data_IF_498756611084
#
_entry.id   IF_498756611084
#
_cell.length_a   1.000
_cell.length_b   1.000
_cell.length_c   1.000
_cell.angle_alpha   90.00
_cell.angle_beta   90.00
_cell.angle_gamma   90.00
#
_symmetry.space_group_name_H-M   'P 1'
#
loop_
_entity.id
_entity.type
_entity.pdbx_description
1 polymer ?
#
# COMPACT_ATOMS: atom_id res chain seq x y z
N UNK A 1 -1.63 17.96 -24.43
CA UNK A 1 -0.37 16.79 -25.03
C UNK A 1 -0.78 15.91 -24.40
N UNK A 2 -0.77 14.72 -24.89
CA UNK A 2 -0.78 13.71 -23.91
C UNK A 2 0.69 13.27 -23.87
N UNK A 3 1.32 12.76 -22.51
CA UNK A 3 2.74 12.57 -22.80
C UNK A 3 2.62 10.75 -23.28
N UNK A 4 4.09 10.79 -23.18
CA UNK A 4 4.45 9.42 -24.02
C UNK A 4 4.19 7.84 -23.17
N UNK A 5 3.95 7.86 -22.18
CA UNK A 5 3.23 7.15 -20.70
C UNK A 5 2.04 6.82 -20.91
N UNK A 6 1.31 7.81 -21.49
CA UNK A 6 -0.11 7.56 -21.62
C UNK A 6 -0.99 7.44 -22.93
N UNK A 7 0.02 7.23 -23.97
CA UNK A 7 -0.16 6.72 -24.97
C UNK A 7 0.34 5.34 -25.18
N UNK A 8 1.38 4.91 -24.49
CA UNK A 8 1.21 3.82 -24.43
C UNK A 8 0.95 2.73 -23.84
N UNK A 9 0.25 3.12 -22.86
CA UNK A 9 -0.82 2.49 -21.49
C UNK A 9 -1.80 2.30 -21.95
N UNK A 10 -2.63 3.04 -23.07
CA UNK A 10 -3.89 2.98 -23.45
C UNK A 10 -3.82 1.87 -24.53
N UNK A 11 -2.91 1.47 -25.46
CA UNK A 11 -2.36 0.37 -26.14
C UNK A 11 -2.36 -1.60 -25.25
N UNK A 12 -2.64 -1.32 -23.95
CA UNK A 12 -2.97 -2.61 -23.04
C UNK A 12 -4.17 -3.24 -23.07
N UNK A 13 -5.28 -2.17 -23.63
CA UNK A 13 -6.75 -2.32 -23.69
C UNK A 13 -7.50 -2.85 -24.22
N UNK A 14 -7.60 -4.34 -24.91
CA UNK A 14 -8.26 -4.95 -25.53
C UNK A 14 -7.22 -5.54 -26.61
N UNK A 15 -5.99 -5.44 -26.50
CA UNK A 15 -4.87 -5.81 -27.49
C UNK A 15 -4.95 -7.88 -27.53
N UNK A 16 -4.60 -8.35 -28.61
CA UNK A 16 -5.01 -9.28 -28.57
C UNK A 16 -4.37 -10.70 -27.91
N UNK A 17 -3.65 -10.38 -27.11
CA UNK A 17 -2.62 -10.86 -25.99
C UNK A 17 -2.76 -9.48 -24.52
N UNK A 18 -3.52 -8.87 -24.51
CA UNK A 18 -3.43 -7.79 -23.85
C UNK A 18 -4.02 -8.18 -22.25
N UNK A 19 -3.51 -7.62 -21.38
CA UNK A 19 -3.75 -8.15 -19.77
C UNK A 19 -5.19 -7.26 -19.09
N UNK A 20 -5.34 -5.89 -19.94
CA UNK A 20 -6.53 -5.16 -19.59
C UNK A 20 -7.91 -5.53 -20.48
N UNK A 21 -8.93 -6.70 -20.33
CA UNK A 21 -9.89 -6.79 -20.57
C UNK A 21 -11.11 -5.51 -20.95
N UNK A 22 -11.05 -4.65 -19.97
CA UNK A 22 -12.18 -3.50 -20.17
C UNK A 22 -11.56 -2.49 -19.43
N UNK A 23 -12.09 -1.51 -19.36
CA UNK A 23 -11.78 -0.43 -19.01
C UNK A 23 -12.58 0.41 -19.20
N UNK A 24 -13.12 0.83 -18.24
CA UNK A 24 -14.80 1.72 -17.98
C UNK A 24 -14.74 2.95 -17.38
N UNK A 25 -15.36 4.35 -17.83
CA UNK A 25 -15.53 5.24 -16.68
C UNK A 25 -16.29 4.68 -15.33
N UNK A 26 -15.91 5.20 -14.10
CA UNK A 26 -16.72 4.40 -13.07
C UNK A 26 -18.10 5.57 -13.21
N UNK A 27 -19.60 5.17 -13.23
CA UNK A 27 -20.52 6.17 -13.69
C UNK A 27 -20.68 6.99 -12.21
N UNK A 28 -20.62 8.02 -12.36
CA UNK A 28 -20.90 9.02 -11.28
C UNK A 28 -21.91 8.72 -10.85
N UNK A 29 -22.50 8.71 -9.07
CA UNK A 29 -23.78 8.55 -8.37
C UNK A 29 -24.17 10.03 -8.48
N UNK A 30 -25.44 10.48 -7.80
CA UNK A 30 -25.98 11.34 -6.96
C UNK A 30 -25.37 11.85 -5.93
N UNK A 31 -24.01 11.07 -5.14
CA UNK A 31 -22.86 10.90 -4.03
C UNK A 31 -21.53 11.01 -4.18
N UNK A 32 -21.36 11.11 -5.39
CA UNK A 32 -19.80 10.60 -5.67
C UNK A 32 -19.31 12.36 -6.02
N UNK A 33 -18.26 12.63 -5.16
CA UNK A 33 -17.09 14.10 -5.33
C UNK A 33 -17.13 14.02 -6.90
N UNK A 34 -17.05 15.55 -7.06
CA UNK A 34 -16.81 15.97 -8.87
C UNK A 34 -15.46 15.67 -8.80
N UNK A 35 -14.75 13.97 -9.66
CA UNK A 35 -14.01 13.76 -9.27
C UNK A 35 -13.71 12.71 -10.40
N UNK A 36 -13.15 12.12 -11.49
CA UNK A 36 -13.11 11.39 -12.54
C UNK A 36 -12.41 9.91 -11.81
N UNK A 37 -13.06 9.18 -12.17
CA UNK A 37 -12.78 7.46 -11.64
C UNK A 37 -12.92 6.78 -12.88
N UNK A 38 -11.73 5.77 -12.85
CA UNK A 38 -11.80 5.03 -13.76
C UNK A 38 -11.41 3.17 -13.36
N UNK A 39 -12.17 1.96 -13.75
CA UNK A 39 -11.67 1.07 -13.46
C UNK A 39 -11.26 0.14 -14.44
N UNK A 40 -9.93 -0.79 -14.12
CA UNK A 40 -9.57 -1.74 -14.85
C UNK A 40 -9.84 -2.90 -14.55
N UNK A 41 -10.52 -3.86 -15.54
CA UNK A 41 -10.13 -5.13 -15.34
C UNK A 41 -9.57 -6.05 -16.18
N UNK A 42 -8.64 -7.23 -15.45
CA UNK A 42 -8.05 -7.62 -15.82
C UNK A 42 -8.69 -8.52 -16.39
N UNK A 43 -7.93 -9.76 -17.22
CA UNK A 43 -8.16 -11.02 -18.12
C UNK A 43 -8.52 -11.81 -17.01
N UNK A 44 -9.56 -12.45 -17.27
CA UNK A 44 -10.23 -14.05 -16.00
C UNK A 44 -8.70 -14.35 -15.77
N UNK A 45 -7.50 -14.57 -16.11
CA UNK A 45 -6.41 -15.86 -16.16
C UNK A 45 -5.70 -14.92 -14.87
N UNK A 46 -5.88 -13.71 -14.87
CA UNK A 46 -5.09 -12.59 -13.62
C UNK A 46 -5.47 -13.03 -12.77
N UNK A 47 -4.87 -13.46 -11.46
CA UNK A 47 -5.32 -13.41 -9.89
C UNK A 47 -5.31 -12.19 -9.11
N UNK A 48 -6.38 -10.91 -9.34
CA UNK A 48 -6.43 -9.49 -8.76
C UNK A 48 -8.02 -8.54 -9.09
N UNK A 49 -8.16 -8.48 -7.94
CA UNK A 49 -9.79 -7.56 -8.02
C UNK A 49 -9.38 -6.81 -8.88
N UNK A 50 -10.61 -5.74 -9.54
CA UNK A 50 -10.63 -4.54 -10.26
C UNK A 50 -9.36 -3.98 -9.35
N UNK A 51 -8.77 -2.86 -10.94
CA UNK A 51 -8.08 -2.15 -10.08
C UNK A 51 -8.29 -0.45 -10.38
N UNK A 52 -8.16 0.52 -9.90
CA UNK A 52 -8.41 2.33 -9.60
C UNK A 52 -7.96 3.05 -10.34
N UNK A 53 -8.47 4.06 -10.52
CA UNK A 53 -7.33 5.26 -10.78
C UNK A 53 -8.00 6.55 -10.95
N UNK A 54 -7.86 7.64 -10.88
CA UNK A 54 -8.12 9.04 -11.16
C UNK A 54 -7.81 9.39 -12.47
N UNK A 55 -7.56 8.33 -13.16
CA UNK A 55 -7.08 8.43 -14.82
C UNK A 55 -7.29 7.35 -14.99
N UNK A 56 -7.40 6.94 -16.43
CA UNK A 56 -7.67 5.70 -17.56
C UNK A 56 -6.12 5.01 -17.19
N UNK A 57 -5.30 6.16 -17.37
CA UNK A 57 -3.67 5.29 -16.81
C UNK A 57 -3.35 4.96 -15.68
N UNK A 58 -3.70 5.51 -14.67
CA UNK A 58 -3.34 4.92 -13.31
C UNK A 58 -4.22 3.49 -13.36
N UNK A 59 -5.24 3.82 -13.96
CA UNK A 59 -5.90 2.07 -13.74
C UNK A 59 -5.86 0.87 -14.19
N UNK A 60 -5.13 1.26 -15.47
CA UNK A 60 -4.36 0.28 -16.31
C UNK A 60 -2.82 0.03 -15.58
N UNK A 61 -2.11 0.93 -15.55
CA UNK A 61 -0.86 0.90 -14.76
C UNK A 61 -0.33 0.03 -13.83
N UNK A 62 -1.76 0.05 -12.88
CA UNK A 62 -2.11 -0.89 -11.96
C UNK A 62 -2.64 -1.79 -11.67
N UNK A 63 -3.69 -2.39 -13.09
CA UNK A 63 -3.85 -3.63 -13.19
C UNK A 63 -2.07 -4.65 -14.17
N UNK A 64 -1.81 -3.69 -14.74
CA UNK A 64 -0.54 -4.19 -15.50
C UNK A 64 0.58 -4.59 -14.33
N UNK A 65 0.43 -3.74 -13.41
CA UNK A 65 1.21 -4.20 -12.33
C UNK A 65 0.76 -5.47 -11.59
N UNK A 66 -0.20 -5.23 -10.98
CA UNK A 66 -0.90 -6.35 -10.17
C UNK A 66 -0.40 -7.65 -10.96
N UNK A 67 -0.64 -7.83 -12.31
CA UNK A 67 -0.89 -9.38 -13.59
C UNK A 67 1.05 -9.66 -13.29
N UNK A 68 1.69 -8.22 -13.00
CA UNK A 68 3.72 -8.49 -13.57
C UNK A 68 3.30 -9.30 -12.34
N UNK A 69 2.97 -8.71 -10.79
CA UNK A 69 3.29 -9.67 -9.48
C UNK A 69 2.81 -11.16 -9.63
N UNK A 70 1.77 -11.17 -10.62
CA UNK A 70 1.04 -12.42 -10.21
C UNK A 70 1.66 -13.16 -11.36
N UNK A 71 2.25 -13.09 -12.34
CA UNK A 71 2.79 -13.87 -13.34
C UNK A 71 4.17 -14.00 -13.82
N UNK A 72 5.02 -13.21 -12.99
CA UNK A 72 6.45 -12.47 -13.17
C UNK A 72 6.75 -14.11 -12.54
N UNK A 73 7.69 -15.12 -13.09
CA UNK A 73 8.52 -16.26 -13.07
C UNK A 73 9.61 -15.88 -11.99
N UNK A 74 9.76 -16.27 -10.80
CA UNK A 74 10.42 -16.34 -10.03
C UNK A 74 11.50 -17.86 -9.65
N UNK A 75 12.73 -17.40 -9.99
CA UNK A 75 13.64 -18.70 -9.77
C UNK A 75 13.80 -19.04 -8.01
N UNK A 76 13.83 -20.24 -8.13
CA UNK A 76 13.70 -21.17 -6.72
C UNK A 76 15.83 -20.34 -6.27
N UNK A 77 16.35 -20.17 -5.06
CA UNK A 77 18.00 -19.82 -5.16
C UNK A 77 18.31 -20.25 -3.84
N UNK A 78 19.09 -21.33 -3.90
CA UNK A 78 19.40 -22.16 -2.53
C UNK A 78 21.09 -21.60 -1.77
N UNK A 79 21.91 -20.62 -2.38
CA UNK A 79 22.71 -20.49 -2.44
C UNK A 79 23.08 -18.93 -2.08
N UNK A 80 24.25 -18.40 -1.43
CA UNK A 80 24.45 -16.57 -0.97
C UNK A 80 23.61 -16.38 0.10
N UNK A 81 24.19 -14.92 0.84
CA UNK A 81 23.34 -14.52 1.28
C UNK A 81 21.81 -13.82 1.59
N UNK A 82 21.21 -14.01 2.44
CA UNK A 82 19.80 -14.38 2.29
C UNK A 82 19.55 -13.47 3.82
N UNK A 83 18.50 -12.89 3.53
CA UNK A 83 17.16 -12.45 4.52
C UNK A 83 15.85 -13.02 4.71
N UNK A 84 16.29 -14.29 5.63
CA UNK A 84 15.30 -15.28 6.05
C UNK A 84 13.91 -14.27 7.01
N UNK A 85 13.01 -15.38 6.23
CA UNK A 85 11.61 -15.11 6.33
C UNK A 85 11.08 -14.01 7.66
N UNK A 86 12.00 -14.73 8.64
CA UNK A 86 12.19 -14.26 10.30
C UNK A 86 12.27 -13.27 10.54
N UNK A 87 13.52 -12.62 9.51
CA UNK A 87 13.85 -11.01 9.49
C UNK A 87 12.96 -10.30 9.18
N UNK A 88 11.50 -10.57 9.08
CA UNK A 88 10.76 -9.64 8.07
C UNK A 88 9.36 -9.35 9.40
N UNK A 89 8.96 -8.63 9.56
CA UNK A 89 8.24 -7.88 10.19
C UNK A 89 6.98 -8.24 9.95
N UNK A 90 6.21 -9.63 10.02
CA UNK A 90 4.97 -10.53 10.23
C UNK A 90 4.74 -10.59 11.45
N UNK A 91 4.89 -12.14 11.45
CA UNK A 91 4.09 -12.77 12.83
C UNK A 91 5.03 -13.24 13.81
N UNK A 92 4.74 -13.06 14.65
CA UNK A 92 5.42 -13.47 15.86
C UNK A 92 5.40 -15.04 16.10
N UNK A 93 6.65 -15.82 17.06
CA UNK A 93 6.22 -16.74 17.16
C UNK A 93 5.24 -17.42 17.84
N UNK A 94 4.54 -16.65 18.87
CA UNK A 94 3.25 -16.68 19.56
C UNK A 94 1.64 -17.08 18.25
N UNK A 95 1.76 -16.02 17.74
CA UNK A 95 1.01 -16.27 16.57
C UNK A 95 0.84 -17.44 15.58
N UNK A 96 2.15 -17.30 15.13
CA UNK A 96 2.69 -19.17 14.29
C UNK A 96 2.53 -20.27 14.66
N UNK A 97 2.29 -20.25 15.97
CA UNK A 97 1.80 -21.57 16.63
C UNK A 97 0.50 -21.88 17.20
N UNK A 98 0.12 -21.00 16.90
CA UNK A 98 -1.84 -20.94 16.89
C UNK A 98 -2.45 -22.16 16.02
N UNK A 99 -3.30 -22.49 16.89
CA UNK A 99 -4.17 -23.77 15.63
C UNK A 99 -4.69 -23.50 14.83
N UNK A 100 -5.20 -22.41 14.13
CA UNK A 100 -5.77 -21.92 13.17
C UNK A 100 -4.83 -20.68 12.60
N UNK A 101 -3.98 -20.92 12.80
CA UNK A 101 -2.87 -20.19 11.74
C UNK A 101 -2.72 -20.50 10.68
N UNK A 102 -3.00 -19.62 9.55
CA UNK A 102 -3.59 -20.18 8.42
C UNK A 102 -2.06 -19.81 7.54
N UNK A 103 -0.83 -19.21 7.87
CA UNK A 103 0.29 -19.14 6.89
C UNK A 103 1.42 -20.22 7.39
N UNK A 104 1.00 -21.37 7.97
CA UNK A 104 2.03 -22.11 8.44
C UNK A 104 2.94 -23.04 7.75
N UNK A 105 2.39 -23.20 6.32
CA UNK A 105 2.83 -23.33 5.24
C UNK A 105 3.71 -22.89 4.61
N UNK A 106 3.67 -21.43 4.44
CA UNK A 106 4.85 -20.33 4.28
C UNK A 106 6.25 -20.22 5.21
N UNK A 107 5.89 -20.14 6.60
CA UNK A 107 6.97 -20.40 7.26
C UNK A 107 7.87 -22.11 7.61
N UNK A 108 6.96 -22.87 7.36
CA UNK A 108 8.08 -24.20 6.99
C UNK A 108 9.02 -24.46 5.99
N UNK A 109 8.30 -24.18 4.70
CA UNK A 109 8.84 -24.23 3.73
C UNK A 109 8.95 -23.31 2.56
N UNK A 110 10.17 -22.27 2.90
CA UNK A 110 10.16 -21.19 2.44
C UNK A 110 10.88 -21.02 0.96
N UNK A 111 10.75 -20.83 0.15
CA UNK A 111 11.26 -20.73 -1.36
C UNK A 111 11.68 -19.64 -0.90
N UNK A 112 13.13 -19.19 -1.02
CA UNK A 112 13.71 -17.71 -1.83
C UNK A 112 13.95 -17.80 -3.06
N UNK A 113 14.15 -16.19 -3.61
CA UNK A 113 14.31 -16.03 -5.06
C UNK A 113 15.10 -14.51 -4.70
N UNK A 114 16.14 -14.48 -5.61
CA UNK A 114 16.72 -13.46 -6.00
C UNK A 114 16.79 -11.54 -6.16
N UNK A 115 16.87 -11.22 -5.61
CA UNK A 115 17.18 -9.72 -5.67
C UNK A 115 18.06 -8.77 -5.45
N UNK A 116 18.40 -7.45 -5.35
CA UNK A 116 19.07 -6.94 -5.11
C UNK A 116 19.39 -6.07 -4.13
N UNK A 117 20.01 -5.38 -3.50
CA UNK A 117 19.94 -4.81 -2.12
C UNK A 117 20.21 -3.39 -2.92
N UNK A 118 18.98 -2.17 -2.19
CA UNK A 118 19.49 -0.67 -2.28
C UNK A 118 20.48 -0.20 -1.19
N UNK A 119 21.19 0.42 -1.55
CA UNK A 119 21.60 1.26 -2.69
C UNK A 119 22.88 0.54 -2.96
N UNK A 120 23.28 -0.52 -2.52
CA UNK A 120 24.31 -1.12 -3.04
C UNK A 120 24.32 -1.98 -4.02
N UNK A 121 23.36 -2.37 -4.95
CA UNK A 121 23.18 -3.65 -5.95
C UNK A 121 23.50 -4.70 -5.84
N UNK A 122 23.85 -5.27 -3.82
CA UNK A 122 24.58 -6.29 -4.30
C UNK A 122 23.40 -7.39 -4.54
N UNK A 123 23.81 -8.75 -5.05
CA UNK A 123 22.78 -9.90 -4.71
C UNK A 123 22.87 -10.29 -3.70
N UNK A 124 20.81 -10.77 -3.33
CA UNK A 124 20.84 -11.03 -1.82
C UNK A 124 19.67 -12.28 -2.34
N UNK A 125 19.36 -12.72 -1.39
CA UNK A 125 18.27 -14.05 -1.30
C UNK A 125 16.75 -13.54 -0.86
N UNK A 126 15.59 -13.83 -0.79
CA UNK A 126 14.68 -13.12 -0.07
C UNK A 126 13.53 -13.72 -0.71
N UNK A 127 12.53 -14.03 0.51
CA UNK A 127 11.38 -15.18 0.60
C UNK A 127 10.34 -14.62 -0.94
N UNK A 128 10.63 -15.71 -1.65
CA UNK A 128 9.74 -16.14 -2.81
C UNK A 128 8.46 -14.98 -3.08
N UNK A 129 7.69 -15.60 -1.78
CA UNK A 129 6.08 -15.33 -1.34
C UNK A 129 5.96 -14.22 -0.80
N UNK A 130 6.91 -13.30 -0.51
CA UNK A 130 7.04 -11.83 -0.42
C UNK A 130 7.16 -11.10 -1.33
N UNK A 131 7.55 -11.48 -2.62
CA UNK A 131 7.63 -10.73 -3.94
C UNK A 131 6.38 -11.01 -4.92
N UNK A 132 5.99 -12.11 -5.07
CA UNK A 132 5.13 -12.54 -5.61
C UNK A 132 3.79 -12.03 -5.56
N UNK A 133 2.59 -12.19 -5.98
CA UNK A 133 1.38 -11.91 -5.50
C UNK A 133 0.69 -13.12 -5.83
N UNK A 134 1.18 -14.47 -5.18
CA UNK A 134 0.79 -15.36 -5.33
C UNK A 134 0.34 -15.94 -3.63
N UNK A 135 -1.08 -16.08 -3.25
CA UNK A 135 -1.15 -16.75 -2.50
C UNK A 135 -0.79 -18.43 -1.93
N UNK A 136 -0.30 -19.04 -2.89
CA UNK A 136 0.14 -20.46 -3.10
C UNK A 136 1.33 -20.79 -2.45
N UNK A 137 2.32 -19.74 -1.92
CA UNK A 137 3.43 -19.52 -1.18
C UNK A 137 3.20 -20.45 0.10
N UNK A 138 1.66 -19.86 1.39
CA UNK A 138 1.20 -19.47 2.08
C UNK A 138 1.88 -18.55 2.89
N UNK A 139 2.27 -17.28 2.30
CA UNK A 139 2.80 -16.37 3.10
C UNK A 139 1.28 -15.05 2.85
N UNK A 140 1.42 -13.74 3.48
CA UNK A 140 0.44 -12.79 3.05
C UNK A 140 0.95 -12.47 1.74
N UNK A 141 0.10 -12.06 0.37
CA UNK A 141 -0.05 -11.91 -0.68
C UNK A 141 -0.36 -10.81 -0.80
N UNK A 142 0.45 -9.52 -0.33
CA UNK A 142 0.14 -8.00 -0.23
C UNK A 142 0.71 -7.47 -1.59
N UNK A 143 -0.01 -6.48 -1.86
CA UNK A 143 0.77 -5.49 -2.94
C UNK A 143 2.02 -4.41 -2.46
N UNK A 144 2.26 -4.16 -1.19
CA UNK A 144 3.21 -3.54 -0.32
C UNK A 144 4.64 -3.18 -1.60
N UNK A 145 4.95 -1.82 -1.33
CA UNK A 145 6.10 -2.08 -2.27
C UNK A 145 6.27 -2.45 -3.72
N UNK A 146 4.93 -2.50 -4.55
CA UNK A 146 5.29 -3.07 -5.75
C UNK A 146 4.85 -1.68 -6.40
N UNK A 147 5.51 -1.48 -7.58
CA UNK A 147 5.43 -0.94 -8.68
C UNK A 147 5.46 -0.41 -9.69
N UNK A 148 4.70 -0.30 -11.09
CA UNK A 148 4.78 0.05 -12.10
C UNK A 148 4.88 1.39 -12.83
N UNK A 149 6.18 1.78 -13.59
CA UNK A 149 6.46 3.05 -14.13
C UNK A 149 6.66 3.08 -15.72
N UNK A 150 7.32 3.83 -16.19
CA UNK A 150 7.85 4.20 -17.42
C UNK A 150 9.42 4.17 -17.41
N UNK A 151 9.99 3.90 -16.32
CA UNK A 151 11.69 2.99 -16.03
C UNK A 151 11.74 2.67 -14.82
N UNK A 152 12.80 1.65 -14.63
CA UNK A 152 12.91 1.04 -13.51
C UNK A 152 13.13 1.85 -12.08
N UNK A 153 13.80 3.34 -12.68
CA UNK A 153 14.16 4.17 -10.97
C UNK A 153 12.92 4.82 -10.77
N UNK A 154 11.69 5.06 -11.89
CA UNK A 154 10.06 5.59 -11.25
C UNK A 154 9.86 4.73 -10.22
N UNK A 155 9.49 3.60 -10.99
CA UNK A 155 9.16 2.53 -10.62
C UNK A 155 9.72 1.98 -8.55
N UNK A 156 10.86 2.38 -9.09
CA UNK A 156 11.68 1.97 -7.65
C UNK A 156 11.16 3.18 -6.53
N UNK A 157 11.37 4.69 -6.91
CA UNK A 157 10.66 5.73 -6.38
C UNK A 157 9.92 5.69 -5.71
N UNK A 158 8.62 4.85 -6.59
CA UNK A 158 7.49 4.54 -6.12
C UNK A 158 7.17 3.48 -5.07
N UNK A 159 7.58 2.40 -5.39
CA UNK A 159 8.05 1.32 -4.80
C UNK A 159 8.47 1.84 -3.16
N UNK A 160 9.28 2.48 -3.38
CA UNK A 160 10.14 2.95 -1.85
C UNK A 160 9.18 3.86 -1.14
N UNK A 161 8.73 4.59 -1.56
CA UNK A 161 8.12 5.52 -0.86
C UNK A 161 6.31 4.98 -0.37
N UNK A 162 5.88 3.91 -1.35
CA UNK A 162 4.49 2.89 -0.66
C UNK A 162 4.81 2.01 0.59
N UNK A 163 6.38 1.64 0.75
CA UNK A 163 6.91 0.98 1.99
C UNK A 163 7.01 2.06 2.63
N UNK A 164 7.29 2.74 3.01
CA UNK A 164 6.92 3.86 3.92
C UNK A 164 6.08 4.64 4.42
N UNK A 165 5.33 4.23 3.14
CA UNK A 165 3.98 4.23 3.75
C UNK A 165 3.19 3.62 4.71
N UNK A 166 3.27 1.97 3.79
CA UNK A 166 2.94 1.48 4.29
C UNK A 166 3.23 0.97 6.34
N UNK A 167 4.67 1.37 6.39
CA UNK A 167 5.12 1.15 7.27
C UNK A 167 4.64 2.16 8.90
N UNK A 168 4.76 3.51 7.85
CA UNK A 168 4.17 4.78 9.28
C UNK A 168 2.48 4.51 8.59
N UNK A 169 1.55 4.09 8.27
CA UNK A 169 0.24 4.10 8.75
C UNK A 169 0.58 2.46 9.47
N UNK A 170 1.02 1.19 9.23
CA UNK A 170 0.82 0.27 10.14
C UNK A 170 1.42 0.71 11.77
N UNK A 171 2.53 1.40 12.03
CA UNK A 171 3.10 1.79 12.78
C UNK A 171 2.19 2.36 13.62
N UNK A 172 1.75 3.64 13.58
CA UNK A 172 0.60 4.67 13.99
C UNK A 172 -0.48 3.74 14.43
N UNK A 173 -1.00 3.21 13.48
CA UNK A 173 -2.23 1.95 13.82
C UNK A 173 -2.05 0.57 14.55
N UNK A 174 -1.17 0.42 14.68
CA UNK A 174 -0.66 -1.03 15.52
C UNK A 174 -0.42 0.01 16.74
N UNK A 175 -0.11 0.86 17.07
CA UNK A 175 0.31 1.59 18.14
C UNK A 175 -0.90 2.70 19.39
N UNK A 176 -1.83 2.40 18.13
CA UNK A 176 -2.75 3.30 18.67
C UNK A 176 -2.49 5.19 19.09
N UNK A 177 -1.77 5.41 17.80
CA UNK A 177 -1.31 6.42 17.73
C UNK A 177 -2.29 7.81 17.85
N UNK A 178 -2.45 8.71 18.16
CA UNK A 178 -3.35 10.24 17.40
C UNK A 178 -1.89 10.98 16.62
N UNK A 179 -2.28 10.47 15.14
CA UNK A 179 -1.27 11.30 14.83
C UNK A 179 -1.30 12.97 14.52
N UNK A 180 -0.33 14.18 14.83
CA UNK A 180 -0.86 15.36 14.28
C UNK A 180 -1.63 15.70 13.10
N UNK A 181 -2.38 16.26 13.34
CA UNK A 181 -3.60 17.02 12.29
C UNK A 181 -2.84 18.05 11.50
N UNK A 182 -2.91 18.52 10.79
CA UNK A 182 -2.25 19.91 10.26
C UNK A 182 -3.43 20.66 8.71
N UNK A 183 -3.86 22.06 8.30
CA UNK A 183 -4.80 22.52 7.65
C UNK A 183 -4.09 22.12 6.46
N UNK A 184 -5.04 21.45 5.25
CA UNK A 184 -4.77 21.43 4.14
C UNK A 184 -6.09 22.08 3.26
N UNK A 185 -6.92 22.60 3.37
CA UNK A 185 -7.64 23.01 2.90
C UNK A 185 -8.92 22.14 2.65
N UNK A 186 -9.19 20.81 2.56
CA UNK A 186 -9.83 19.78 1.89
C UNK A 186 -11.20 20.09 1.94
N UNK A 187 -11.67 19.89 1.24
CA UNK A 187 -12.75 19.59 1.05
C UNK A 187 -13.87 18.89 1.59
N UNK A 188 -15.34 18.85 2.23
CA UNK A 188 -15.90 17.51 3.05
C UNK A 188 -15.94 17.25 3.99
N UNK A 189 -15.31 18.12 4.62
CA UNK A 189 -14.61 17.79 5.85
C UNK A 189 -13.64 17.00 6.16
N UNK A 190 -12.94 16.76 5.34
CA UNK A 190 -11.79 15.44 5.25
C UNK A 190 -10.66 16.07 5.84
N UNK A 191 -10.14 15.61 7.15
CA UNK A 191 -8.73 15.88 7.71
C UNK A 191 -7.53 15.56 6.76
N UNK A 192 -6.40 16.19 7.36
CA UNK A 192 -4.81 15.27 6.67
C UNK A 192 -4.02 15.62 8.37
N UNK A 193 -3.60 14.52 8.09
CA UNK A 193 -2.59 13.59 9.28
C UNK A 193 -1.60 13.88 8.45
N UNK A 194 -0.33 14.20 9.57
CA UNK A 194 1.02 13.91 9.33
C UNK A 194 1.44 12.30 9.82
N UNK A 195 1.92 11.23 8.89
CA UNK A 195 2.18 10.43 9.43
C UNK A 195 4.09 10.14 9.22
N UNK A 196 4.66 11.36 9.03
CA UNK A 196 6.13 11.20 8.54
C UNK A 196 6.93 10.60 9.64
N UNK A 197 7.72 9.32 9.48
CA UNK A 197 8.68 8.48 10.49
C UNK A 197 9.81 9.71 10.31
N UNK A 198 10.13 9.96 11.50
CA UNK A 198 11.94 10.62 11.61
C UNK A 198 13.16 9.92 10.96
N UNK A 199 12.72 8.37 10.02
CA UNK A 199 13.62 8.37 8.84
C UNK A 199 13.36 8.54 7.48
N UNK A 200 12.15 9.38 7.48
CA UNK A 200 11.72 9.46 6.29
C UNK A 200 12.00 10.97 5.62
N UNK A 201 12.74 11.33 4.64
CA UNK A 201 12.96 12.61 4.19
C UNK A 201 11.28 12.93 3.29
N UNK A 202 10.63 11.72 2.77
CA UNK A 202 9.15 12.46 2.03
C UNK A 202 8.22 12.62 3.41
N UNK A 203 7.36 13.26 3.15
CA UNK A 203 6.06 13.53 4.14
C UNK A 203 5.32 12.23 3.68
N UNK A 204 4.84 11.82 4.88
CA UNK A 204 3.35 10.73 4.54
C UNK A 204 2.66 11.53 5.17
N UNK A 205 1.68 11.21 4.02
CA UNK A 205 0.28 12.05 4.73
C UNK A 205 -0.86 10.70 4.90
N UNK A 206 -2.33 11.14 5.82
CA UNK A 206 -2.88 10.24 5.62
C UNK A 206 -4.08 11.72 5.69
N UNK A 207 -5.43 11.48 4.84
CA UNK A 207 -6.45 11.89 4.54
C UNK A 207 -7.44 11.10 4.96
N UNK A 208 -8.38 11.49 6.43
CA UNK A 208 -9.21 10.80 6.62
C UNK A 208 -10.68 11.28 6.50
N UNK A 209 -11.82 10.71 6.73
CA UNK A 209 -13.20 11.61 7.33
C UNK A 209 -14.16 10.40 6.03
N UNK A 210 -15.55 11.27 6.57
CA UNK A 210 -16.44 10.12 6.22
C UNK A 210 -17.05 11.31 5.22
N UNK A 211 -17.50 10.83 4.19
CA UNK A 211 -18.49 10.97 2.74
C UNK A 211 -19.91 10.59 3.24
N UNK A 212 -20.75 11.15 3.51
CA UNK A 212 -22.04 10.77 2.91
C UNK A 212 -22.63 10.68 1.98
N UNK A 213 -22.85 9.13 1.93
CA UNK A 213 -23.18 8.57 0.51
C UNK A 213 -24.90 7.99 0.65
N UNK A 214 -26.19 8.91 0.02
CA UNK A 214 -27.71 8.65 0.02
C UNK A 214 -27.94 8.99 1.72
N UNK A 215 -27.25 9.78 2.02
CA UNK A 215 -27.50 10.31 3.85
C UNK A 215 -26.86 9.38 4.93
N UNK A 216 -25.77 8.34 4.11
CA UNK A 216 -24.86 7.37 5.09
C UNK A 216 -23.46 7.67 5.09
N UNK A 217 -22.96 7.43 6.28
CA UNK A 217 -21.03 7.62 6.44
C UNK A 217 -20.83 7.04 6.21
N UNK A 218 -19.80 7.21 5.34
CA UNK A 218 -18.56 6.36 4.57
C UNK A 218 -17.33 6.45 5.18
N UNK A 219 -17.29 6.29 6.38
CA UNK A 219 -15.84 6.75 6.34
C UNK A 219 -14.42 5.80 6.27
N UNK A 220 -13.57 6.00 5.63
CA UNK A 220 -12.32 5.90 5.28
C UNK A 220 -11.04 6.55 5.20
N UNK A 221 -10.27 6.17 5.12
CA UNK A 221 -8.69 6.97 4.97
C UNK A 221 -8.33 6.77 3.64
N UNK A 222 -7.46 7.75 2.59
CA UNK A 222 -6.51 7.45 1.91
C UNK A 222 -5.67 7.95 2.05
N UNK A 223 -4.41 7.68 2.20
CA UNK A 223 -2.71 7.20 2.50
C UNK A 223 -1.55 7.70 1.43
N UNK A 224 -0.61 8.65 1.15
CA UNK A 224 0.31 8.90 0.57
C UNK A 224 1.41 9.19 0.90
N UNK A 225 2.50 8.54 0.49
CA UNK A 225 3.97 9.32 0.69
C UNK A 225 5.02 9.95 -0.27
N UNK A 226 4.99 11.31 -0.65
CA UNK A 226 5.64 11.79 -1.51
C UNK A 226 6.80 13.04 -1.59
N UNK A 227 7.21 13.41 -2.78
CA UNK A 227 8.67 14.22 -2.11
C UNK A 227 8.15 15.77 -1.98
N UNK A 228 7.01 15.88 -2.00
CA UNK A 228 6.00 17.20 -1.38
C UNK A 228 5.40 17.14 -0.63
N UNK A 229 4.85 17.94 0.73
CA UNK A 229 3.57 17.53 1.27
C UNK A 229 2.18 17.59 0.52
N UNK A 230 2.13 18.91 -0.73
CA UNK A 230 1.07 19.13 -1.71
C UNK A 230 0.39 18.09 -2.18
N UNK A 231 2.00 17.18 -2.98
CA UNK A 231 1.57 16.22 -3.76
C UNK A 231 0.85 14.71 -3.02
N UNK A 232 1.58 14.32 -1.35
CA UNK A 232 1.01 13.71 -0.88
C UNK A 232 -0.33 14.16 -0.11
N UNK A 233 -0.80 14.77 0.07
CA UNK A 233 -2.54 15.40 0.64
C UNK A 233 -2.87 15.37 -0.59
N UNK A 234 -2.58 15.47 -1.78
CA UNK A 234 -3.65 15.21 -2.81
C UNK A 234 -3.61 13.81 -3.14
N UNK A 235 -2.73 12.99 -3.07
CA UNK A 235 -2.84 11.51 -3.40
C UNK A 235 -3.68 10.80 -2.18
N UNK A 236 -3.39 11.49 -1.33
CA UNK A 236 -3.89 10.05 -0.11
C UNK A 236 -5.63 11.25 -0.23
N UNK A 237 -5.70 12.54 -0.40
CA UNK A 237 -6.98 13.04 -0.99
C UNK A 237 -8.00 12.03 -2.11
N UNK A 238 -7.55 11.87 -3.09
CA UNK A 238 -8.00 11.07 -4.22
C UNK A 238 -8.16 9.68 -3.74
N UNK A 239 -7.15 8.82 -3.19
CA UNK A 239 -7.77 7.28 -2.44
C UNK A 239 -8.65 7.78 -1.65
N UNK A 240 -8.82 8.66 -0.56
CA UNK A 240 -9.92 8.59 0.31
C UNK A 240 -11.24 8.49 -0.37
N UNK A 241 -11.22 9.27 -1.80
CA UNK A 241 -12.21 9.32 -2.13
C UNK A 241 -12.46 7.94 -3.07
N UNK A 242 -11.82 7.15 -3.90
CA UNK A 242 -11.73 6.36 -4.15
C UNK A 242 -11.87 5.19 -2.94
N UNK A 243 -11.83 5.07 -2.01
CA UNK A 243 -11.92 4.19 -0.91
C UNK A 243 -13.15 4.37 -0.43
N UNK A 244 -14.17 5.62 -0.63
CA UNK A 244 -15.17 6.26 -0.38
C UNK A 244 -16.40 5.11 -1.51
N UNK A 245 -16.08 5.53 -2.27
CA UNK A 245 -17.12 4.54 -3.79
C UNK A 245 -16.33 3.65 -3.71
N UNK A 246 -15.51 2.67 -3.17
CA UNK A 246 -15.49 1.48 -2.91
C UNK A 246 -16.40 0.58 -2.22
N UNK A 247 -16.18 1.79 -1.09
CA UNK A 247 -17.25 1.46 -0.26
C UNK A 247 -18.43 1.07 -0.15
N UNK A 248 -19.07 1.99 -0.83
CA UNK A 248 -19.91 1.85 -1.61
C UNK A 248 -20.92 0.88 -2.23
N UNK A 249 -20.27 0.91 -3.36
CA UNK A 249 -19.92 -1.04 -4.44
C UNK A 249 -19.99 -1.97 -3.82
N UNK A 250 -19.15 -2.03 -2.75
CA UNK A 250 -19.00 -3.48 -1.63
C UNK A 250 -20.29 -3.69 -0.74
N UNK A 251 -20.45 -2.35 -0.40
CA UNK A 251 -22.16 -2.55 0.61
C UNK A 251 -23.68 -2.77 -0.31
N UNK A 252 -23.46 -2.12 -1.87
CA UNK A 252 -24.15 -2.59 -2.68
C UNK A 252 -24.32 -4.15 -3.15
N UNK A 253 -23.69 -4.45 -2.54
CA UNK A 253 -22.84 -6.34 -3.67
C UNK A 253 -23.38 -7.08 -2.43
N UNK A 254 -22.70 -6.84 -1.18
CA UNK A 254 -22.23 -7.26 -0.16
C UNK A 254 -23.65 -7.35 1.18
N UNK A 255 -24.38 -6.50 1.00
CA UNK A 255 -25.42 -5.71 1.88
C UNK A 255 -24.59 -5.13 2.69
N UNK A 256 -25.44 -4.31 3.95
CA UNK A 256 -24.98 -3.06 5.19
C UNK A 256 -25.28 -3.98 6.43
N UNK A 257 -25.27 -4.93 6.65
CA UNK A 257 -24.79 -5.95 7.56
C UNK A 257 -23.41 -5.92 8.49
N UNK A 258 -23.58 -6.05 9.75
CA UNK A 258 -22.04 -5.70 10.03
C UNK A 258 -21.15 -6.61 10.04
N UNK A 259 -19.74 -5.94 9.81
CA UNK A 259 -18.51 -6.71 9.54
C UNK A 259 -17.81 -7.29 11.05
N UNK A 260 -18.56 -8.69 11.36
CA UNK A 260 -18.25 -8.95 12.77
C UNK A 260 -16.38 -8.99 12.92
N UNK A 261 -16.16 -9.67 11.92
CA UNK A 261 -14.49 -9.49 12.38
C UNK A 261 -13.83 -9.68 10.12
N UNK A 262 -13.03 -8.65 10.16
CA UNK A 262 -12.58 -8.10 8.95
C UNK A 262 -11.34 -8.63 9.01
N UNK A 263 -11.13 -9.57 7.55
CA UNK A 263 -10.04 -11.21 7.39
C UNK A 263 -9.59 -11.28 5.73
N UNK A 264 -10.03 -10.08 5.27
CA UNK A 264 -9.34 -9.58 3.98
C UNK A 264 -9.22 -7.99 4.02
N UNK A 265 -9.14 -7.54 3.42
CA UNK A 265 -8.75 -5.91 2.67
C UNK A 265 -10.76 -5.12 2.27
N UNK A 266 -10.96 -5.83 1.94
CA UNK A 266 -12.13 -5.20 1.15
C UNK A 266 -12.93 -5.30 2.94
N UNK A 267 -13.14 -6.38 3.32
CA UNK A 267 -14.04 -6.32 4.81
C UNK A 267 -13.26 -4.99 5.69
N UNK A 268 -11.81 -4.80 5.49
CA UNK A 268 -11.39 -3.95 6.14
C UNK A 268 -11.73 -2.48 5.98
N UNK A 269 -11.83 -2.37 4.82
CA UNK A 269 -12.05 -1.15 3.50
C UNK A 269 -13.55 -0.82 4.60
N UNK A 270 -14.79 -1.81 4.32
CA UNK A 270 -16.21 -1.40 4.74
C UNK A 270 -16.42 -1.60 6.12
N UNK A 271 -15.74 -2.08 7.27
CA UNK A 271 -15.84 -2.09 8.48
C UNK A 271 -16.54 -1.39 9.03
N UNK A 272 -16.04 0.13 8.94
CA UNK A 272 -16.15 1.16 9.67
C UNK A 272 -17.80 2.16 9.36
N UNK A 273 -18.03 1.55 7.82
CA UNK A 273 -19.29 1.99 7.40
C UNK A 273 -20.58 1.30 7.64
N UNK A 274 -19.88 -0.20 8.37
CA UNK A 274 -20.95 -0.84 9.14
C UNK A 274 -20.83 -1.07 10.44
N UNK A 275 -20.10 -0.18 11.06
CA UNK A 275 -19.48 0.60 12.88
C UNK A 275 -19.76 2.34 12.53
N UNK A 276 -20.36 2.65 12.50
CA UNK A 276 -19.98 4.30 12.43
C UNK A 276 -19.40 4.66 14.09
N UNK A 277 -20.05 4.11 14.83
CA UNK A 277 -19.61 4.48 16.15
C UNK A 277 -18.44 3.98 16.01
N UNK A 278 -18.03 3.10 16.23
CA UNK A 278 -16.35 2.64 16.18
C UNK A 278 -15.55 3.62 15.54
N UNK A 279 -15.94 3.98 14.65
CA UNK A 279 -15.27 5.30 13.71
C UNK A 279 -14.89 6.72 14.46
N UNK A 280 -16.09 7.30 15.13
CA UNK A 280 -15.82 8.22 15.94
C UNK A 280 -15.03 8.06 17.49
N UNK A 281 -14.90 6.88 17.72
CA UNK A 281 -14.15 6.46 18.81
C UNK A 281 -13.24 6.34 18.59
N UNK A 282 -12.60 6.16 17.23
CA UNK A 282 -10.68 6.05 17.29
C UNK A 282 -9.83 7.43 17.66
N UNK A 283 -9.02 6.97 18.54
CA UNK A 283 -8.33 7.61 19.13
C UNK A 283 -7.33 8.98 17.89
N UNK A 284 -7.74 8.08 16.59
CA UNK A 284 -7.17 8.62 15.40
C UNK A 284 -6.71 10.28 15.64
N UNK A 285 -8.37 10.70 15.66
CA UNK A 285 -8.90 11.75 15.79
C UNK A 285 -8.63 13.19 17.22
N UNK A 286 -7.79 12.35 17.43
CA UNK A 286 -7.35 13.14 19.06
C UNK A 286 -5.92 13.83 19.11
N UNK A 287 -5.46 13.94 17.84
CA UNK A 287 -4.10 14.48 17.98
C UNK A 287 -4.11 16.10 18.04
N UNK A 288 -3.09 16.66 18.18
CA UNK A 288 -3.25 18.13 18.00
C UNK A 288 -2.94 18.68 16.48
N UNK A 289 -2.70 19.98 16.92
CA UNK A 289 -2.75 20.59 15.31
C UNK A 289 -1.30 21.07 15.06
N UNK A 290 -0.78 21.13 14.29
CA UNK A 290 0.43 21.27 13.77
C UNK A 290 0.46 21.78 12.29
N UNK A 291 1.95 22.53 11.81
CA UNK A 291 2.30 22.73 11.17
C UNK A 291 2.28 21.76 9.88
N UNK A 292 2.20 21.67 8.59
CA UNK A 292 2.47 21.08 7.43
C UNK A 292 4.52 19.96 7.80
N UNK A 293 3.78 18.52 7.81
CA UNK A 293 5.34 18.18 7.23
C UNK A 293 6.23 18.83 6.15
N UNK A 294 7.77 18.83 6.68
CA UNK A 294 8.55 19.34 5.56
C UNK A 294 8.70 18.52 4.26
N UNK A 295 8.46 19.09 3.13
CA UNK A 295 9.23 18.77 2.13
C UNK A 295 10.39 18.32 1.99
N UNK A 296 10.61 16.79 0.79
CA UNK A 296 12.08 16.28 0.42
C UNK A 296 13.05 17.38 0.08
N UNK A 297 14.07 17.35 0.16
CA UNK A 297 15.37 18.55 -0.03
C UNK A 297 15.30 18.60 -1.50
N UNK A 298 15.37 17.38 -2.36
CA UNK A 298 15.63 17.14 -3.44
C UNK A 298 14.44 16.79 -4.47
N UNK A 299 14.66 17.45 -5.93
CA UNK A 299 13.14 17.00 -6.51
C UNK A 299 13.72 16.93 -8.23
N UNK A 300 13.06 15.80 -8.59
CA UNK A 300 13.34 15.08 -9.50
C UNK A 300 13.41 13.70 -9.79
N UNK A 301 12.87 12.77 -10.37
CA UNK A 301 12.44 11.06 -9.90
C UNK A 301 13.66 10.67 -9.44
N UNK A 302 14.90 10.30 -10.72
CA UNK A 302 16.56 10.04 -9.71
C UNK A 302 16.76 10.76 -8.40
N UNK A 303 16.56 12.06 -8.29
CA UNK A 303 17.24 12.79 -7.18
C UNK A 303 16.27 12.39 -5.95
N UNK A 304 15.11 12.07 -5.83
CA UNK A 304 14.24 12.01 -5.06
C UNK A 304 14.19 10.59 -4.37
N UNK A 305 14.53 9.55 -5.59
CA UNK A 305 14.70 8.28 -5.30
C UNK A 305 16.48 8.35 -4.63
N UNK A 306 17.45 8.83 -4.55
CA UNK A 306 18.90 8.99 -3.94
C UNK A 306 18.18 9.41 -2.64
N UNK A 307 17.67 10.49 -2.30
CA UNK A 307 17.86 11.34 -1.46
C UNK A 307 16.96 10.03 -0.26
N UNK A 308 15.94 9.16 -0.93
CA UNK A 308 15.29 8.55 -0.40
C UNK A 308 15.65 7.18 0.36
N UNK A 309 16.32 6.66 -0.32
CA UNK A 309 17.13 5.50 -0.21
C UNK A 309 18.52 5.20 0.94
N UNK A 310 19.25 6.64 0.26
CA UNK A 310 19.88 6.99 1.11
C UNK A 310 19.43 7.43 2.68
N UNK A 311 18.35 8.18 2.56
CA UNK A 311 18.07 8.34 4.08
C UNK A 311 17.50 6.84 4.69
N UNK A 312 16.97 6.08 4.37
CA UNK A 312 16.78 4.67 4.76
C UNK A 312 18.04 3.71 5.23
N UNK A 313 19.13 3.63 4.31
CA UNK A 313 20.37 3.20 4.40
C UNK A 313 20.95 4.20 6.02
N UNK A 314 20.80 5.00 6.16
CA UNK A 314 21.96 5.65 6.95
C UNK A 314 20.98 5.57 8.19
N UNK A 315 19.78 5.43 7.99
CA UNK A 315 18.74 5.05 9.36
C UNK A 315 18.90 3.29 9.91
N UNK A 316 19.42 2.65 9.15
CA UNK A 316 19.73 0.86 8.87
C UNK A 316 18.53 0.41 8.53
N UNK A 317 17.92 1.00 7.77
CA UNK A 317 16.98 0.13 7.06
C UNK A 317 17.24 -0.38 5.64
N UNK A 318 17.35 -1.81 5.66
CA UNK A 318 17.65 -2.74 4.52
C UNK A 318 16.46 -2.58 3.68
N UNK A 319 16.87 -2.14 2.44
CA UNK A 319 15.79 -2.29 1.21
C UNK A 319 16.62 -3.14 -0.01
N UNK A 320 15.81 -4.19 -0.49
CA UNK A 320 15.88 -5.18 -1.67
C UNK A 320 15.07 -5.14 -2.70
N UNK A 321 15.12 -5.22 -3.80
CA UNK A 321 14.48 -5.13 -5.37
C UNK A 321 14.36 -6.12 -6.06
N UNK A 322 13.31 -6.38 -6.75
CA UNK A 322 13.37 -7.50 -7.72
C UNK A 322 12.54 -7.08 -8.65
N UNK A 323 13.02 -7.08 -9.97
CA UNK A 323 12.67 -6.59 -11.42
C UNK A 323 11.18 -7.61 -11.53
N UNK A 324 9.98 -7.24 -11.79
CA UNK A 324 9.14 -8.36 -12.59
C UNK A 324 8.67 -8.14 -13.66
N UNK A 325 9.04 -6.95 -14.34
CA UNK A 325 8.80 -6.80 -15.69
C UNK A 325 8.80 -7.57 -16.59
N UNK A 326 7.14 -8.02 -17.05
CA UNK A 326 6.66 -8.96 -17.89
C UNK A 326 7.21 -8.93 -19.31
N UNK A 327 6.73 -9.59 -20.68
CA UNK A 327 7.12 -9.28 -22.16
C UNK A 327 6.12 -8.12 -22.23
N UNK A 328 5.10 -8.61 -21.37
CA UNK A 328 3.56 -7.66 -22.16
C UNK A 328 3.58 -6.52 -21.03
N UNK A 329 4.22 -6.25 -20.05
CA UNK A 329 4.92 -4.57 -20.14
C UNK A 329 5.83 -3.97 -20.52
N UNK A 330 7.01 -4.62 -20.97
CA UNK A 330 8.08 -4.66 -21.70
C UNK A 330 7.36 -3.78 -23.21
N UNK A 331 6.92 -4.52 -23.69
CA UNK A 331 5.99 -4.52 -25.18
C UNK A 331 5.44 -2.92 -24.60
N UNK A 332 4.90 -2.71 -23.54
CA UNK A 332 3.96 -1.17 -23.82
C UNK A 332 5.11 -0.53 -22.85
N UNK A 333 6.28 -0.43 -22.97
CA UNK A 333 7.51 0.95 -22.44
C UNK A 333 7.58 0.56 -20.75
N UNK A 334 6.76 -0.24 -20.10
CA UNK A 334 6.94 -0.10 -19.01
C UNK A 334 7.33 -1.06 -18.25
N UNK A 335 8.05 -0.93 -16.73
CA UNK A 335 8.93 -1.29 -16.12
C UNK A 335 8.03 -2.25 -15.00
N UNK A 336 7.94 -2.92 -14.19
CA UNK A 336 7.47 -2.97 -13.03
C UNK A 336 8.17 -3.79 -11.85
N UNK A 337 8.58 -3.13 -10.56
CA UNK A 337 9.58 -3.90 -9.44
C UNK A 337 8.40 -3.96 -8.47
N UNK A 338 8.74 -5.07 -7.84
CA UNK A 338 8.81 -5.09 -6.32
C UNK A 338 9.92 -5.12 -5.27
N UNK A 339 10.05 -3.71 -4.21
CA UNK A 339 10.48 -3.32 -3.10
C UNK A 339 10.29 -4.31 -2.12
N UNK A 340 11.41 -4.37 -0.89
CA UNK A 340 10.75 -4.91 0.05
C UNK A 340 11.59 -4.46 1.11
N UNK A 341 11.75 -4.59 2.60
CA UNK A 341 11.93 -4.39 3.86
C UNK A 341 11.68 -5.39 4.76
N UNK A 342 12.83 -5.73 5.94
CA UNK A 342 13.00 -6.96 6.63
C UNK A 342 12.29 -6.00 7.64
N UNK A 343 12.97 -4.82 7.91
CA UNK A 343 12.73 -3.82 9.29
C UNK A 343 11.67 -2.94 8.91
N UNK A 344 11.02 -2.57 7.70
CA UNK A 344 9.52 -1.82 7.62
C UNK A 344 8.49 -3.02 8.00
N UNK A 345 7.53 -2.30 8.82
CA UNK A 345 6.00 -3.28 8.99
C UNK A 345 4.88 -2.91 7.34
N UNK A 346 4.69 -4.31 6.99
CA UNK A 346 3.45 -3.70 5.78
C UNK A 346 2.40 -3.92 6.33
N UNK A 347 1.13 -3.69 5.60
CA UNK A 347 0.04 -3.84 5.78
C UNK A 347 -0.45 -5.28 5.79
N UNK A 348 -1.47 -5.40 6.58
CA UNK A 348 -2.26 -7.27 6.77
C UNK A 348 -3.35 -7.03 6.32
N UNK A 349 -4.07 -8.24 5.92
CA UNK A 349 -5.17 -8.09 5.49
C UNK A 349 -6.25 -8.89 6.14
N UNK A 350 -5.74 -9.25 7.51
CA UNK A 350 -6.07 -10.49 7.94
C UNK A 350 -6.23 -9.92 9.45
N UNK A 351 -7.12 -9.26 9.81
CA UNK A 351 -6.89 -8.67 11.59
C UNK A 351 -7.12 -9.58 12.96
N UNK A 352 -7.11 -11.07 12.05
CA UNK A 352 -6.29 -12.41 13.42
C UNK A 352 -5.47 -12.19 13.79
N UNK A 353 -4.27 -11.25 12.74
CA UNK A 353 -3.52 -12.10 12.07
C UNK A 353 -2.11 -10.70 11.94
N UNK A 354 -2.40 -10.07 12.98
CA UNK A 354 -1.60 -8.17 12.75
C UNK A 354 -0.48 -8.93 12.90
N UNK A 355 0.56 -7.47 11.95
CA UNK A 355 2.00 -7.88 11.60
C UNK A 355 2.74 -7.45 13.14
N UNK A 356 2.26 -8.47 13.90
CA UNK A 356 3.32 -7.94 14.78
C UNK A 356 4.73 -8.91 15.49
N UNK A 357 5.56 -9.24 14.38
CA UNK A 357 6.78 -9.86 14.33
C UNK A 357 7.70 -8.53 14.06
N UNK A 358 9.07 -9.39 14.10
CA UNK A 358 10.59 -8.18 13.33
C UNK A 358 10.63 -6.73 14.83
N UNK A 359 10.24 -5.84 13.91
CA UNK A 359 10.30 -4.60 14.05
C UNK A 359 9.32 -3.70 14.46
N UNK A 360 7.69 -4.64 14.16
CA UNK A 360 6.53 -3.78 14.39
C UNK A 360 6.44 -3.34 15.86
N UNK A 361 7.02 -3.36 16.66
CA UNK A 361 6.44 -3.31 18.18
C UNK A 361 8.09 -2.09 18.95
N UNK A 362 8.53 -1.83 17.42
CA UNK A 362 9.65 -0.82 17.84
C UNK A 362 8.88 0.50 17.23
N UNK A 363 8.73 1.36 18.22
CA UNK A 363 8.28 2.70 17.97
C UNK A 363 9.06 3.68 18.48
N UNK A 364 10.06 3.67 19.29
CA UNK A 364 10.82 5.20 19.63
C UNK A 364 11.72 5.77 18.40
N UNK A 365 12.28 4.79 17.37
CA UNK A 365 13.06 5.14 16.59
C UNK A 365 12.34 5.91 15.41
N UNK A 366 11.10 5.18 14.76
CA UNK A 366 10.22 6.39 14.40
C UNK A 366 9.24 7.13 14.39
N UNK A 367 8.95 7.21 15.70
CA UNK A 367 8.40 8.38 16.47
C UNK A 367 8.80 8.27 17.83
N UNK A 368 10.05 9.27 18.15
CA UNK A 368 10.96 9.40 19.28
C UNK A 368 9.52 10.37 19.76
N UNK A 369 8.61 10.90 19.54
CA UNK A 369 8.22 12.18 20.64
C UNK A 369 6.62 11.71 20.67
N UNK A 370 6.28 10.44 20.06
CA UNK A 370 4.98 9.91 20.24
C UNK A 370 5.05 9.35 21.49
N UNK A 371 3.46 9.05 22.07
CA UNK A 371 3.01 8.57 23.07
C UNK A 371 2.21 6.81 22.68
N UNK A 372 2.62 6.19 23.15
CA UNK A 372 2.02 4.87 22.44
C UNK A 372 0.29 4.71 23.32
N UNK A 373 -0.57 4.41 22.78
CA UNK A 373 -1.73 3.90 23.19
C UNK A 373 -1.48 2.30 23.62
N UNK A 374 -2.72 1.95 23.33
CA UNK A 374 -2.81 0.21 22.79
C UNK A 374 -1.91 -0.67 22.06
N UNK A 375 -0.90 -1.21 22.63
CA UNK A 375 -0.73 -2.36 21.40
C UNK A 375 -1.04 -4.00 21.29
N UNK A 376 -1.46 -4.60 20.45
CA UNK A 376 -1.52 -4.41 19.43
C UNK A 376 -3.08 -3.30 19.34
N UNK A 377 -3.11 -2.58 18.78
CA UNK A 377 -4.37 -1.10 18.52
C UNK A 377 -5.61 -3.12 18.43
N UNK A 378 -6.60 -3.26 19.02
CA UNK A 378 -7.67 -4.25 18.66
C UNK A 378 -8.57 -4.01 17.75
N UNK A 379 -8.88 -2.54 17.01
CA UNK A 379 -9.64 -1.96 15.76
C UNK A 379 -8.53 -2.55 14.81
N UNK A 380 -9.41 -3.32 13.77
CA UNK A 380 -9.08 -3.43 12.65
C UNK A 380 -8.62 -2.10 11.61
N UNK A 381 -7.79 -1.88 10.74
CA UNK A 381 -7.51 -0.97 10.49
C UNK A 381 -8.45 -0.61 8.99
N UNK A 382 -8.94 0.90 9.00
CA UNK A 382 -9.99 1.49 7.52
C UNK A 382 -9.53 0.99 5.92
N UNK A 383 -7.98 0.86 5.87
CA UNK A 383 -7.87 0.52 4.41
C UNK A 383 -7.95 -0.48 3.85
N UNK A 384 -8.17 -0.77 2.65
CA UNK A 384 -8.44 -2.02 1.84
C UNK A 384 -8.08 -1.93 0.46
#
# INVERSE_FOLDING_TARGET
MRTVAEALVERAVGWRQGVVSQLHPVPHSLSDVDLQGWAAVPEPFATGGTSGGTTRVAAIAEALERHAAARARLEVVTEGECWPLEHFSLHTVEQRVAPNYRYRKGYVNTPYTRAWTLPGNDPIRVPAGLVALDASYGLPATSSGLAAGPSTTSALLRAVQELVERDAFTTTWLHSLAPQRFDAGLPHGAQAFDLTPAYSPHPVVAVAGSLPIAGRPRPTLGLACRATTKEAVRKAYEEWVQGTVFVEVWLARNGDGPVEEATDFDEHAAYYATHPAKWDDLPWFQGFEADPPPDAQTRGTTAELTELVHALDRAGIRLAYRELTTPELSAVGLHCVRVLSPDLAPLHSDHRWPHLGGRAAELDWRYPHASPGAFPNPAPHPLG
#
